data_IF_352258481749
#
_entry.id   IF_352258481749
#
_cell.length_a   1.000
_cell.length_b   1.000
_cell.length_c   1.000
_cell.angle_alpha   90.00
_cell.angle_beta   90.00
_cell.angle_gamma   90.00
#
_symmetry.space_group_name_H-M   'P 1'
#
loop_
_entity.id
_entity.type
_entity.pdbx_description
1 polymer ?
#
# COMPACT_ATOMS: atom_id res chain seq x y z
N UNK A 1 -14.79 19.64 -4.95
CA UNK A 1 -15.95 18.61 -6.05
C UNK A 1 -14.65 17.80 -6.75
N UNK A 2 -13.52 18.33 -7.28
CA UNK A 2 -12.16 17.45 -7.58
C UNK A 2 -12.13 16.41 -7.01
N UNK A 3 -11.48 16.42 -5.57
CA UNK A 3 -10.83 15.64 -4.74
C UNK A 3 -12.00 14.37 -4.54
N UNK A 4 -13.19 14.60 -4.80
CA UNK A 4 -13.99 13.30 -4.20
C UNK A 4 -13.86 12.27 -5.36
N UNK A 5 -14.23 12.87 -6.83
CA UNK A 5 -14.10 12.51 -7.77
C UNK A 5 -12.50 11.35 -8.24
N UNK A 6 -11.63 12.07 -7.38
CA UNK A 6 -10.28 11.15 -7.22
C UNK A 6 -10.41 10.02 -6.47
N UNK A 7 -11.30 9.88 -4.85
CA UNK A 7 -10.93 9.17 -4.57
C UNK A 7 -11.86 8.00 -4.88
N UNK A 8 -13.16 8.63 -5.21
CA UNK A 8 -13.97 7.53 -6.53
C UNK A 8 -12.91 6.42 -7.18
N UNK A 9 -12.02 7.11 -7.97
CA UNK A 9 -11.16 6.39 -8.93
C UNK A 9 -10.56 5.97 -8.00
N UNK A 10 -9.96 6.03 -7.29
CA UNK A 10 -9.11 4.99 -6.21
C UNK A 10 -9.87 4.15 -5.80
N UNK A 11 -10.82 3.82 -4.75
CA UNK A 11 -12.00 2.68 -4.58
C UNK A 11 -11.81 2.44 -5.50
N UNK A 12 -12.34 2.85 -6.97
CA UNK A 12 -12.99 1.82 -7.70
C UNK A 12 -11.42 1.19 -8.36
N UNK A 13 -10.72 1.78 -8.26
CA UNK A 13 -9.28 1.17 -8.52
C UNK A 13 -8.67 -0.27 -7.67
N UNK A 14 -9.24 0.18 -6.71
CA UNK A 14 -9.01 -1.05 -5.58
C UNK A 14 -10.03 -2.36 -5.92
N UNK A 15 -11.03 -1.86 -5.91
CA UNK A 15 -12.05 -3.12 -5.67
C UNK A 15 -11.92 -3.61 -7.26
N UNK A 16 -11.10 -3.44 -8.42
CA UNK A 16 -11.00 -3.79 -9.36
C UNK A 16 -9.75 -4.85 -9.82
N UNK A 17 -8.98 -4.36 -8.56
CA UNK A 17 -7.60 -4.92 -8.48
C UNK A 17 -7.21 -6.00 -7.79
N UNK A 18 -6.53 -7.27 -8.83
CA UNK A 18 -5.83 -8.29 -7.99
C UNK A 18 -5.03 -7.97 -6.96
N UNK A 19 -4.17 -7.40 -7.37
CA UNK A 19 -3.16 -7.05 -6.21
C UNK A 19 -3.22 -5.36 -6.43
N UNK A 20 -2.95 -4.69 -4.84
CA UNK A 20 -2.62 -3.44 -5.02
C UNK A 20 -1.28 -2.87 -3.87
N UNK A 21 -0.83 -2.23 -4.73
CA UNK A 21 0.64 -1.71 -4.31
C UNK A 21 0.47 -0.34 -3.55
N UNK A 22 1.26 -0.37 -2.57
CA UNK A 22 1.60 1.34 -1.99
C UNK A 22 2.62 1.22 -2.07
N UNK A 23 3.40 2.69 -2.36
CA UNK A 23 4.48 3.03 -2.48
C UNK A 23 4.56 3.63 -1.57
N UNK A 24 5.10 3.51 -0.15
CA UNK A 24 5.39 4.19 0.71
C UNK A 24 6.75 4.92 1.11
N UNK A 25 6.35 6.40 0.97
CA UNK A 25 7.00 7.14 1.17
C UNK A 25 6.60 8.55 2.03
N UNK A 26 7.91 9.51 2.46
CA UNK A 26 7.33 10.29 3.61
C UNK A 26 6.71 11.29 3.07
N UNK A 27 6.54 11.31 1.53
CA UNK A 27 5.75 12.63 0.58
C UNK A 27 4.24 12.07 0.62
N UNK A 28 4.46 10.74 0.42
CA UNK A 28 3.04 9.40 0.22
C UNK A 28 2.56 10.16 1.64
N UNK A 29 3.01 10.13 2.82
CA UNK A 29 2.75 10.16 3.84
C UNK A 29 2.11 11.43 4.30
N UNK A 30 2.58 12.73 3.46
CA UNK A 30 2.06 14.02 3.69
C UNK A 30 1.28 14.12 2.63
N UNK A 31 0.69 13.60 1.46
CA UNK A 31 -0.18 13.74 0.44
C UNK A 31 -1.30 14.45 1.15
N UNK A 32 -1.86 15.53 0.69
CA UNK A 32 -3.58 15.97 1.09
C UNK A 32 -4.40 14.45 0.53
N UNK A 33 -4.30 14.43 -0.04
CA UNK A 33 -5.27 13.25 -0.91
C UNK A 33 -4.76 11.44 -0.07
N UNK A 34 -3.47 11.62 0.10
CA UNK A 34 -3.74 10.23 0.88
C UNK A 34 -3.88 10.51 2.46
N UNK A 35 -3.66 11.39 2.74
CA UNK A 35 -4.47 11.80 4.27
C UNK A 35 -5.67 11.46 4.30
N UNK A 36 -6.51 12.44 3.38
CA UNK A 36 -7.86 12.07 3.46
C UNK A 36 -8.82 10.58 3.20
N UNK A 37 -7.93 9.41 2.87
CA UNK A 37 -8.01 7.81 3.27
C UNK A 37 -8.39 7.64 4.48
N UNK A 38 -8.21 8.10 5.63
CA UNK A 38 -8.81 8.00 7.04
C UNK A 38 -10.24 8.33 7.54
N UNK A 39 -10.32 9.37 6.88
CA UNK A 39 -11.85 10.00 6.88
C UNK A 39 -12.90 9.72 5.67
N UNK A 40 -12.19 9.20 4.58
CA UNK A 40 -13.18 8.73 3.80
C UNK A 40 -13.56 7.33 3.97
N UNK A 41 -15.08 6.86 4.23
CA UNK A 41 -15.22 5.61 4.32
C UNK A 41 -15.01 4.96 3.35
N UNK A 42 -15.18 5.00 2.41
CA UNK A 42 -15.11 4.13 1.05
C UNK A 42 -13.79 3.29 0.78
N UNK A 43 -12.54 4.08 1.37
CA UNK A 43 -11.75 3.98 0.51
C UNK A 43 -11.20 3.31 1.85
N UNK A 44 -11.35 3.88 3.48
CA UNK A 44 -11.10 2.43 4.49
C UNK A 44 -11.51 1.45 4.32
N UNK A 45 -13.37 1.05 3.67
CA UNK A 45 -13.73 0.15 3.73
C UNK A 45 -13.07 -0.95 2.39
N UNK A 46 -12.29 -0.04 1.27
CA UNK A 46 -12.20 -0.84 0.05
C UNK A 46 -10.91 -1.24 0.56
N UNK A 47 -9.96 -0.65 1.01
CA UNK A 47 -8.62 -0.99 1.94
C UNK A 47 -9.04 -2.25 2.87
N UNK A 48 -9.83 -2.17 3.70
CA UNK A 48 -9.90 -3.50 4.25
C UNK A 48 -10.72 -4.57 3.96
N UNK A 49 -11.50 -4.28 2.98
CA UNK A 49 -12.10 -5.74 2.35
C UNK A 49 -11.20 -6.46 1.27
N UNK A 50 -9.60 -5.42 1.33
CA UNK A 50 -8.60 -6.12 0.06
C UNK A 50 -7.40 -6.10 0.61
N UNK A 51 -7.29 -6.57 2.20
CA UNK A 51 -6.05 -6.19 2.97
C UNK A 51 -5.18 -7.04 2.43
N UNK A 52 -5.38 -8.57 1.48
CA UNK A 52 -4.70 -9.71 1.39
C UNK A 52 -4.17 -9.57 0.14
N UNK A 53 -5.14 -8.70 -0.58
CA UNK A 53 -4.31 -8.06 -1.64
C UNK A 53 -3.39 -7.28 -1.42
N UNK A 54 -2.94 -6.24 -0.63
CA UNK A 54 -2.13 -5.13 -0.56
C UNK A 54 -0.71 -5.70 -0.40
N UNK A 55 0.14 -4.92 -1.07
CA UNK A 55 1.74 -5.12 -1.15
C UNK A 55 2.11 -3.52 -0.93
N UNK A 56 2.48 -3.79 0.53
CA UNK A 56 3.95 -2.63 0.89
C UNK A 56 4.99 -2.34 0.66
N UNK A 57 6.01 -1.62 -0.26
CA UNK A 57 7.09 -1.27 -1.06
C UNK A 57 7.35 0.31 -0.32
N UNK A 58 8.44 0.17 0.83
CA UNK A 58 9.11 0.90 1.37
C UNK A 58 10.06 1.38 0.21
N UNK A 59 10.11 2.61 -0.04
CA UNK A 59 11.08 3.34 -0.36
C UNK A 59 12.68 3.87 0.17
N UNK A 60 12.25 3.71 1.39
CA UNK A 60 12.91 4.78 2.70
C UNK A 60 11.97 4.13 3.83
N UNK A 61 13.09 4.23 4.93
CA UNK A 61 12.69 3.84 6.12
C UNK A 61 11.26 4.60 7.34
N UNK A 62 10.07 3.88 7.04
CA UNK A 62 9.69 4.76 7.43
C UNK A 62 9.00 4.05 9.07
N UNK A 63 9.21 4.72 9.90
CA UNK A 63 8.38 4.09 11.09
C UNK A 63 6.79 3.63 11.16
N UNK A 64 6.74 2.44 11.76
CA UNK A 64 5.02 1.96 12.11
C UNK A 64 4.20 3.26 12.36
N UNK A 65 4.79 3.96 13.30
CA UNK A 65 3.60 5.25 13.41
C UNK A 65 3.33 6.03 12.63
N UNK A 66 4.34 6.60 11.89
CA UNK A 66 3.88 7.54 10.67
C UNK A 66 3.23 6.81 9.52
N UNK A 67 2.97 5.86 9.36
CA UNK A 67 2.07 4.36 8.65
C UNK A 67 0.76 4.50 8.84
N UNK A 68 0.53 4.44 10.19
CA UNK A 68 -0.34 3.89 10.89
C UNK A 68 -0.86 5.83 10.93
N UNK A 69 -0.39 6.77 11.37
CA UNK A 69 -1.08 7.90 11.07
C UNK A 69 -1.70 8.53 10.28
N UNK A 70 -1.20 8.53 8.78
CA UNK A 70 -1.87 8.43 7.53
C UNK A 70 -2.34 7.74 6.40
N UNK A 71 -2.34 6.58 7.20
CA UNK A 71 -2.68 5.29 6.28
C UNK A 71 -3.83 4.35 7.32
N UNK A 72 -3.72 4.61 8.58
CA UNK A 72 -4.41 3.53 9.16
C UNK A 72 -4.10 2.15 9.26
N UNK A 73 -2.47 2.13 8.46
CA UNK A 73 -2.23 0.48 8.11
C UNK A 73 -0.88 0.59 9.26
N UNK A 74 -0.75 -0.65 9.69
CA UNK A 74 0.02 -1.62 10.21
C UNK A 74 0.79 -2.57 9.30
N UNK A 75 2.22 -2.90 9.73
CA UNK A 75 3.14 -3.43 8.93
C UNK A 75 2.34 -5.13 9.55
N UNK A 76 1.78 -5.27 10.52
CA UNK A 76 1.22 -6.70 11.19
C UNK A 76 0.20 -7.03 10.62
N UNK A 77 -0.54 -5.97 9.89
CA UNK A 77 -1.63 -6.06 9.08
C UNK A 77 -1.74 -7.26 7.72
N UNK A 78 -0.11 -7.17 7.04
CA UNK A 78 0.33 -7.69 6.27
C UNK A 78 1.22 -9.38 6.22
N UNK A 79 0.84 -9.86 5.28
CA UNK A 79 1.80 -11.39 4.99
C UNK A 79 3.04 -10.79 4.70
N UNK A 80 4.25 -11.06 6.00
CA UNK A 80 5.16 -10.63 6.10
C UNK A 80 6.07 -10.62 4.19
N UNK A 81 5.56 -11.68 3.24
CA UNK A 81 6.64 -11.53 1.58
C UNK A 81 5.41 -10.40 1.31
N UNK A 82 4.39 -9.85 1.38
CA UNK A 82 3.88 -9.12 1.02
C UNK A 82 4.46 -7.24 1.25
N UNK A 83 5.60 -7.43 2.00
CA UNK A 83 6.50 -6.25 2.75
C UNK A 83 7.35 -6.25 2.52
N UNK A 84 8.06 -5.06 1.55
CA UNK A 84 9.38 -5.05 0.61
C UNK A 84 9.39 -3.81 0.58
N UNK A 85 10.79 -3.55 0.92
CA UNK A 85 11.81 -3.04 0.96
C UNK A 85 12.86 -2.43 0.22
N UNK A 86 12.71 -1.22 -0.46
CA UNK A 86 13.75 -1.10 -1.74
C UNK A 86 14.94 -1.19 -1.20
N UNK A 87 16.01 -1.72 -1.91
CA UNK A 87 17.31 -1.99 -1.44
C UNK A 87 18.23 -0.91 -1.30
N UNK A 88 19.08 -0.55 -0.47
CA UNK A 88 20.02 0.41 -0.72
C UNK A 88 20.71 0.05 -1.49
N UNK A 89 20.87 -1.33 -1.81
CA UNK A 89 22.61 -1.79 -2.85
C UNK A 89 22.25 -2.23 -4.29
N UNK A 90 22.82 -1.65 -5.12
CA UNK A 90 22.37 -1.67 -6.54
C UNK A 90 22.21 -3.48 -7.04
N UNK A 91 22.81 -4.10 -6.30
CA UNK A 91 23.12 -5.84 -6.45
C UNK A 91 22.25 -6.39 -5.91
N UNK A 92 21.46 -5.70 -4.88
CA UNK A 92 20.13 -6.59 -4.26
C UNK A 92 18.96 -6.17 -5.28
N UNK A 93 18.45 -4.94 -6.25
CA UNK A 93 17.62 -4.77 -7.01
C UNK A 93 17.16 -6.13 -7.73
N UNK A 94 17.97 -7.33 -7.64
CA UNK A 94 17.26 -8.80 -8.74
C UNK A 94 16.66 -9.33 -7.77
N UNK A 95 17.18 -9.37 -6.68
CA UNK A 95 16.22 -9.93 -5.31
C UNK A 95 15.30 -9.25 -4.67
N UNK A 96 15.12 -7.84 -4.76
CA UNK A 96 13.87 -7.16 -4.37
C UNK A 96 12.69 -7.57 -5.97
N UNK A 97 13.49 -7.60 -7.39
CA UNK A 97 12.77 -8.23 -7.96
C UNK A 97 12.03 -9.03 -8.34
N UNK A 98 12.46 -10.30 -7.56
CA UNK A 98 11.97 -11.53 -7.45
C UNK A 98 11.21 -11.96 -6.10
N UNK A 99 11.38 -10.95 -5.07
CA UNK A 99 10.29 -10.65 -4.03
C UNK A 99 9.06 -10.05 -3.97
N UNK A 100 9.37 -9.56 -4.87
CA UNK A 100 8.13 -8.47 -5.50
C UNK A 100 7.21 -9.51 -7.25
N UNK A 101 7.68 -10.03 -7.55
CA UNK A 101 7.32 -11.53 -8.43
C UNK A 101 6.53 -12.27 -7.44
N UNK A 102 6.87 -12.96 -6.28
CA UNK A 102 6.78 -13.82 -5.30
C UNK A 102 5.40 -13.17 -5.03
N UNK A 103 5.64 -12.01 -4.34
CA UNK A 103 4.18 -11.12 -3.95
C UNK A 103 2.78 -10.68 -5.00
N UNK A 104 3.40 -10.34 -6.14
CA UNK A 104 2.38 -10.52 -7.21
C UNK A 104 1.77 -11.94 -7.04
N UNK A 105 2.72 -13.05 -7.17
CA UNK A 105 2.20 -14.21 -7.84
C UNK A 105 1.25 -14.82 -6.58
N UNK A 106 1.53 -14.42 -5.43
CA UNK A 106 0.46 -15.18 -4.22
C UNK A 106 -1.05 -14.83 -4.52
N UNK A 107 -1.77 -16.00 -4.03
CA UNK A 107 -2.79 -15.80 -4.06
C UNK A 107 -3.70 -15.22 -2.56
N UNK A 108 -4.65 -14.13 -2.97
CA UNK A 108 -5.45 -13.82 -1.82
C UNK A 108 -6.28 -14.87 -0.69
N UNK A 109 -6.46 -14.60 0.36
CA UNK A 109 -7.35 -15.73 1.46
C UNK A 109 -8.41 -15.25 0.30
N UNK A 110 -9.20 -16.46 0.45
CA UNK A 110 -10.92 -16.52 -0.23
C UNK A 110 -11.73 -16.16 1.07
#
# INVERSE_FOLDING_TARGET
EAGVLELEAIVNSIRRSRKIIFVITQNLLKDPLCKRFKVHHAVQQAIEQNLDSIILIFLEEIPDYKLNHALCLRRGMFKSHCILNWPVQKERVNAFHHKLKVALGSRNSA
#
